data_IF_895861747599
#
_entry.id   IF_895861747599
#
_cell.length_a   1.000
_cell.length_b   1.000
_cell.length_c   1.000
_cell.angle_alpha   90.00
_cell.angle_beta   90.00
_cell.angle_gamma   90.00
#
_symmetry.space_group_name_H-M   'P 1'
#
loop_
_entity.id
_entity.type
_entity.pdbx_description
1 polymer ?
#
# COMPACT_ATOMS: atom_id res chain seq x y z
N UNK A 1 9.08 -44.46 34.27
CA UNK A 1 10.34 -44.55 33.49
C UNK A 1 10.69 -43.74 32.40
N UNK A 2 11.31 -41.78 32.68
CA UNK A 2 11.48 -41.55 31.45
C UNK A 2 12.41 -41.45 30.73
N UNK A 3 12.45 -40.40 29.57
CA UNK A 3 13.33 -41.17 28.24
C UNK A 3 12.64 -41.74 27.55
N UNK A 4 12.51 -41.01 26.07
CA UNK A 4 12.91 -40.16 24.78
C UNK A 4 12.04 -39.26 24.57
N UNK A 5 12.72 -38.27 24.63
CA UNK A 5 11.59 -37.29 23.93
C UNK A 5 12.35 -36.66 22.81
N UNK A 6 12.38 -37.02 21.45
CA UNK A 6 13.61 -36.04 21.16
C UNK A 6 12.59 -35.76 19.84
N UNK A 7 12.12 -34.32 19.67
CA UNK A 7 12.66 -33.33 19.22
C UNK A 7 12.83 -33.66 17.72
N UNK A 8 12.00 -33.43 16.65
CA UNK A 8 11.63 -32.97 14.97
C UNK A 8 10.50 -32.12 15.46
N UNK A 9 10.67 -31.05 16.16
CA UNK A 9 9.68 -29.90 16.41
C UNK A 9 10.19 -28.92 14.93
N UNK A 10 9.72 -29.55 13.42
CA UNK A 10 9.98 -28.79 12.33
C UNK A 10 9.82 -27.75 12.80
N UNK A 11 10.59 -26.48 12.95
CA UNK A 11 10.10 -24.97 13.02
C UNK A 11 9.84 -25.13 11.51
N UNK A 12 8.82 -25.17 11.17
CA UNK A 12 8.37 -24.57 9.85
C UNK A 12 8.35 -22.88 10.01
N UNK A 13 9.16 -22.44 9.29
CA UNK A 13 9.16 -21.14 9.19
C UNK A 13 8.07 -20.80 8.08
N UNK A 14 6.95 -20.63 8.63
CA UNK A 14 6.35 -20.05 7.53
C UNK A 14 6.48 -18.44 7.42
N UNK A 15 7.09 -18.52 6.19
CA UNK A 15 7.24 -16.91 6.05
C UNK A 15 5.96 -16.63 5.46
N UNK A 16 5.59 -15.52 6.75
CA UNK A 16 4.30 -15.16 6.32
C UNK A 16 4.64 -13.98 4.98
N UNK A 17 4.29 -14.40 3.87
CA UNK A 17 3.98 -13.69 2.85
C UNK A 17 3.22 -13.04 2.77
N UNK A 18 3.38 -11.34 3.52
CA UNK A 18 2.13 -10.76 3.52
C UNK A 18 1.67 -10.27 2.51
N UNK A 19 0.54 -10.74 2.37
CA UNK A 19 -0.55 -10.64 0.92
C UNK A 19 -0.28 -9.13 1.18
N UNK A 20 0.33 -8.82 -0.28
CA UNK A 20 0.52 -7.31 -0.50
C UNK A 20 -0.56 -6.63 -0.32
N UNK A 21 -1.11 -5.78 0.71
CA UNK A 21 -2.53 -5.40 1.28
C UNK A 21 -2.30 -4.17 0.12
N UNK A 22 -3.39 -4.27 -0.34
CA UNK A 22 -3.87 -2.67 -1.29
C UNK A 22 -4.84 -2.04 -0.50
N UNK A 23 -4.53 -0.90 0.07
CA UNK A 23 -5.19 -0.73 0.55
C UNK A 23 -5.75 1.20 0.18
N UNK A 24 -6.73 1.73 0.64
CA UNK A 24 -7.58 2.72 0.07
C UNK A 24 -7.51 3.70 1.25
N UNK A 25 -6.54 4.87 1.77
CA UNK A 25 -7.02 5.43 2.98
C UNK A 25 -7.60 7.61 2.26
N UNK A 26 -8.11 7.82 3.08
CA UNK A 26 -8.09 9.49 3.71
C UNK A 26 -6.68 10.06 3.03
N UNK A 27 -5.88 11.04 2.69
CA UNK A 27 -4.97 12.23 2.75
C UNK A 27 -4.96 12.25 4.60
N UNK A 28 -3.59 11.91 4.84
CA UNK A 28 -3.30 12.53 6.43
C UNK A 28 -3.23 13.76 6.46
N UNK A 29 -3.20 14.29 7.51
CA UNK A 29 -3.00 15.83 7.44
C UNK A 29 -1.95 16.22 7.33
N UNK A 30 -0.82 15.67 7.61
CA UNK A 30 0.65 16.11 7.31
C UNK A 30 0.79 15.71 5.78
N UNK A 31 0.12 14.97 4.73
CA UNK A 31 0.18 14.77 3.71
C UNK A 31 -1.03 16.03 3.01
N UNK A 32 -2.00 16.55 3.51
CA UNK A 32 -2.35 17.08 3.10
C UNK A 32 -1.79 18.81 3.40
N UNK A 33 -1.00 19.55 4.31
CA UNK A 33 -0.12 20.11 4.69
C UNK A 33 1.13 20.32 3.42
N UNK A 34 1.45 19.07 3.34
CA UNK A 34 2.47 19.29 2.18
C UNK A 34 2.20 19.79 0.95
N UNK A 35 1.08 19.13 0.49
CA UNK A 35 0.47 19.45 -0.83
C UNK A 35 0.61 21.15 -0.97
N UNK A 36 0.02 21.19 0.29
CA UNK A 36 -0.07 23.28 0.13
C UNK A 36 0.87 23.41 0.23
N UNK A 37 1.66 23.34 0.84
CA UNK A 37 3.25 24.27 1.65
C UNK A 37 4.00 23.98 -0.24
N UNK A 38 3.84 22.62 -1.26
CA UNK A 38 4.60 22.45 -2.49
C UNK A 38 3.65 22.92 -3.09
N UNK A 39 2.61 23.35 -3.04
CA UNK A 39 1.81 24.59 -3.98
C UNK A 39 0.76 23.32 -5.38
N UNK A 40 1.39 22.03 -4.90
CA UNK A 40 0.90 20.75 -5.72
C UNK A 40 -0.91 20.65 -5.57
N UNK A 41 -1.34 21.76 -4.15
CA UNK A 41 -2.87 21.74 -4.46
C UNK A 41 -2.84 23.07 -3.59
N UNK A 42 -3.87 23.94 -3.90
CA UNK A 42 -4.70 25.12 -3.37
C UNK A 42 -5.52 25.30 -4.19
N UNK A 43 -6.46 26.44 -3.44
CA UNK A 43 -8.17 26.56 -3.02
C UNK A 43 -8.61 27.23 -4.48
N UNK A 44 -7.96 27.08 -5.63
CA UNK A 44 -8.49 27.19 -6.97
C UNK A 44 -8.44 25.38 -8.13
N UNK A 45 -7.84 24.48 -7.00
CA UNK A 45 -7.80 23.20 -7.62
C UNK A 45 -9.36 22.93 -7.43
N UNK A 46 -9.50 22.21 -8.82
CA UNK A 46 -10.67 21.66 -9.50
C UNK A 46 -11.38 20.41 -8.26
N UNK A 47 -10.02 19.31 -7.79
CA UNK A 47 -10.70 18.38 -6.46
C UNK A 47 -10.44 18.67 -5.58
N UNK A 48 -11.36 18.93 -4.27
CA UNK A 48 -11.30 19.10 -2.99
C UNK A 48 -9.90 18.12 -1.90
N UNK A 49 -9.33 18.76 -1.49
CA UNK A 49 -8.36 17.67 -0.52
C UNK A 49 -9.18 16.45 0.23
N UNK A 50 -9.62 16.39 0.70
CA UNK A 50 -11.09 15.51 1.07
C UNK A 50 -11.83 14.40 0.29
N UNK A 51 -11.54 15.56 -1.03
CA UNK A 51 -11.98 14.02 -2.36
C UNK A 51 -10.81 13.28 -2.36
N UNK A 52 -9.69 13.41 -2.28
CA UNK A 52 -8.46 12.54 -2.78
C UNK A 52 -8.22 11.20 -1.64
N UNK A 53 -7.44 10.36 -2.01
CA UNK A 53 -7.15 8.82 -1.14
C UNK A 53 -5.88 8.50 -1.85
N UNK A 54 -5.32 8.35 -0.67
CA UNK A 54 -3.62 7.53 -0.68
C UNK A 54 -4.01 5.87 -1.35
N UNK A 55 -3.82 5.58 -2.44
CA UNK A 55 -3.67 4.06 -2.43
C UNK A 55 -2.42 3.40 -2.02
N UNK A 56 -2.26 2.55 -1.13
CA UNK A 56 -1.28 1.96 -1.02
C UNK A 56 -1.01 0.77 -1.47
N UNK A 57 0.09 0.32 -2.13
CA UNK A 57 0.19 -0.98 -3.02
C UNK A 57 1.73 -1.35 -3.31
N UNK A 58 1.55 -2.98 -3.32
CA UNK A 58 2.95 -3.78 -3.54
C UNK A 58 3.21 -3.17 -5.35
N UNK A 59 4.55 -3.16 -5.63
CA UNK A 59 4.75 -2.94 -6.92
C UNK A 59 6.09 -3.88 -7.43
N UNK A 60 6.30 -4.61 -8.70
CA UNK A 60 7.79 -4.80 -8.68
C UNK A 60 8.56 -3.59 -9.84
N UNK A 61 9.65 -3.52 -9.13
CA UNK A 61 10.79 -2.63 -9.73
C UNK A 61 11.57 -3.11 -11.39
N UNK A 62 12.20 -2.43 -11.85
CA UNK A 62 12.79 -2.78 -13.41
C UNK A 62 13.85 -3.74 -12.80
N UNK A 63 13.95 -4.29 -11.56
CA UNK A 63 15.35 -5.28 -11.23
C UNK A 63 14.34 -7.10 -10.90
N UNK A 64 13.11 -6.93 -10.91
CA UNK A 64 11.98 -7.54 -10.49
C UNK A 64 11.80 -8.03 -8.90
N UNK A 65 11.93 -6.50 -8.08
CA UNK A 65 12.17 -6.77 -7.00
C UNK A 65 11.15 -5.97 -6.39
N UNK A 66 10.05 -6.66 -5.73
CA UNK A 66 9.09 -6.22 -5.17
C UNK A 66 8.72 -5.57 -4.08
N UNK A 67 8.01 -4.07 -4.28
CA UNK A 67 8.39 -3.14 -3.31
C UNK A 67 7.01 -3.28 -2.47
N UNK A 68 7.28 -2.57 -1.27
CA UNK A 68 5.81 -2.75 -0.52
C UNK A 68 5.23 -1.12 -0.07
N UNK A 69 6.34 -0.14 -0.12
CA UNK A 69 5.79 0.96 -0.18
C UNK A 69 4.91 2.16 -1.47
N UNK A 70 4.51 1.44 -2.04
CA UNK A 70 3.94 1.56 -3.24
C UNK A 70 2.96 2.97 -3.12
N UNK A 71 2.87 4.09 -3.22
CA UNK A 71 1.66 5.37 -2.80
C UNK A 71 1.30 5.90 -3.88
N UNK A 72 0.00 6.24 -4.18
CA UNK A 72 -0.64 6.81 -5.72
C UNK A 72 -2.01 7.90 -4.90
N UNK A 73 -1.92 8.99 -5.43
CA UNK A 73 -3.18 9.73 -4.62
C UNK A 73 -3.96 9.97 -5.73
N UNK A 74 -5.11 10.00 -5.14
CA UNK A 74 -6.55 9.72 -6.55
C UNK A 74 -7.41 10.35 -6.15
N UNK A 75 -8.60 10.48 -6.71
CA UNK A 75 -9.93 11.02 -6.88
C UNK A 75 -10.58 9.90 -6.34
N UNK A 76 -11.62 10.24 -5.36
CA UNK A 76 -11.80 9.03 -4.66
C UNK A 76 -13.11 7.94 -5.32
N UNK A 77 -13.66 9.14 -6.24
CA UNK A 77 -14.60 8.35 -6.86
C UNK A 77 -13.89 7.57 -8.08
N UNK A 78 -13.15 7.42 -8.56
CA UNK A 78 -11.96 6.25 -9.34
C UNK A 78 -11.59 5.41 -8.39
N UNK A 79 -11.05 5.32 -7.01
CA UNK A 79 -10.08 4.60 -6.15
C UNK A 79 -10.06 3.17 -6.27
N UNK A 80 -11.27 2.81 -6.23
CA UNK A 80 -11.39 1.23 -6.46
C UNK A 80 -10.96 1.02 -7.65
N UNK A 81 -11.42 1.17 -8.89
CA UNK A 81 -10.77 1.07 -10.22
C UNK A 81 -9.75 1.21 -10.63
N UNK A 82 -8.88 1.84 -10.16
CA UNK A 82 -7.85 2.37 -9.85
C UNK A 82 -7.14 1.14 -9.16
N UNK A 83 -7.21 0.70 -8.32
CA UNK A 83 -6.95 -0.30 -7.55
C UNK A 83 -7.12 -2.11 -8.41
N UNK A 84 -8.26 -1.79 -8.98
CA UNK A 84 -8.57 -3.16 -9.97
C UNK A 84 -7.61 -3.22 -10.94
N UNK A 85 -7.01 -1.84 -11.57
CA UNK A 85 -5.79 -1.72 -12.75
C UNK A 85 -4.55 -2.51 -11.89
N UNK A 86 -4.20 -1.63 -10.98
CA UNK A 86 -3.05 -2.28 -10.29
C UNK A 86 -2.92 -3.38 -10.17
N UNK A 87 -4.11 -3.98 -9.52
CA UNK A 87 -4.03 -5.68 -9.09
C UNK A 87 -3.82 -6.32 -10.69
N UNK A 88 -4.40 -6.03 -11.49
CA UNK A 88 -4.27 -6.20 -13.27
C UNK A 88 -2.55 -6.19 -13.86
N UNK A 89 -1.69 -5.48 -13.59
CA UNK A 89 -0.98 -4.93 -14.19
C UNK A 89 0.51 -5.03 -13.35
N UNK A 90 0.73 -4.46 -12.19
CA UNK A 90 1.52 -4.29 -10.85
C UNK A 90 2.23 -5.45 -10.40
N UNK A 91 1.47 -6.37 -10.54
CA UNK A 91 1.41 -7.98 -9.25
C UNK A 91 1.15 -9.05 -10.36
#
# INVERSE_FOLDING_TARGET
>A
MYRLLLLCIVFINISQVNAADFTIEPLSESSKQEMIKKKVWHDGCPVALNRLRVIKFPYYDFNSVIHHDGKLVVFDAVSERVVAILKKYMI
#
